data_IF_928208528259
#
_entry.id   IF_928208528259
#
_cell.length_a   1.000
_cell.length_b   1.000
_cell.length_c   1.000
_cell.angle_alpha   90.00
_cell.angle_beta   90.00
_cell.angle_gamma   90.00
#
_symmetry.space_group_name_H-M   'P 1'
#
loop_
_entity.id
_entity.type
_entity.pdbx_description
1 polymer ?
#
# COMPACT_ATOMS: atom_id res chain seq x y z
N UNK A 1 -5.60 -8.05 -0.59
CA UNK A 1 -6.29 -7.92 1.16
C UNK A 1 -5.37 -8.78 1.76
N UNK A 2 -4.25 -7.90 2.25
CA UNK A 2 -3.30 -8.72 3.38
C UNK A 2 -3.19 -7.80 4.91
N UNK A 3 -4.87 -7.17 4.95
CA UNK A 3 -4.90 -7.11 6.43
C UNK A 3 -4.99 -8.71 7.58
N UNK A 4 -4.19 -8.08 8.64
CA UNK A 4 -4.06 -8.90 9.67
C UNK A 4 -3.15 -9.97 9.63
N UNK A 5 -1.85 -9.59 8.90
CA UNK A 5 -0.78 -10.80 8.99
C UNK A 5 0.43 -10.06 9.37
N UNK A 6 1.50 -10.40 9.58
CA UNK A 6 2.65 -10.11 9.98
C UNK A 6 3.63 -9.48 8.92
N UNK A 7 3.24 -9.01 8.32
CA UNK A 7 4.29 -8.45 7.27
C UNK A 7 5.07 -7.10 7.59
N UNK A 8 6.14 -7.29 7.34
CA UNK A 8 6.89 -6.69 8.04
C UNK A 8 8.03 -5.45 7.14
N UNK A 9 8.91 -4.46 7.24
CA UNK A 9 9.44 -3.66 5.98
C UNK A 9 8.38 -2.66 5.88
N UNK A 10 9.12 -1.53 4.98
CA UNK A 10 8.56 -0.92 4.14
C UNK A 10 7.51 -0.96 3.08
N UNK A 11 6.65 0.09 2.50
CA UNK A 11 5.95 -0.29 1.67
C UNK A 11 6.95 0.11 0.29
N UNK A 12 6.85 -1.32 -1.05
CA UNK A 12 7.29 -0.78 -1.93
C UNK A 12 7.35 0.27 -2.90
N UNK A 13 7.92 0.87 -3.84
CA UNK A 13 7.51 2.30 -4.49
C UNK A 13 6.55 1.44 -6.40
N UNK A 14 6.92 0.37 -6.32
CA UNK A 14 5.67 -0.29 -7.12
C UNK A 14 4.38 -0.76 -6.80
N UNK A 15 4.03 -0.49 -5.72
CA UNK A 15 2.64 -0.29 -5.41
C UNK A 15 1.99 0.83 -6.09
N UNK A 16 2.55 1.98 -6.53
CA UNK A 16 1.88 2.73 -6.74
C UNK A 16 1.91 2.71 -8.55
N UNK A 17 2.38 2.33 -9.28
CA UNK A 17 2.56 1.87 -10.49
C UNK A 17 1.30 0.74 -10.52
N UNK A 18 0.19 0.65 -10.00
CA UNK A 18 -0.57 -0.08 -10.22
C UNK A 18 -2.09 0.95 -10.70
N UNK A 19 -2.21 0.81 -11.94
CA UNK A 19 -3.46 1.85 -11.96
C UNK A 19 -4.72 1.67 -12.23
N UNK A 20 -4.94 0.33 -11.98
CA UNK A 20 -5.98 -0.06 -11.57
C UNK A 20 -6.89 -0.63 -10.04
N UNK A 21 -5.85 -0.52 -9.39
CA UNK A 21 -5.73 -0.57 -7.72
C UNK A 21 -6.82 0.52 -7.38
N UNK A 22 -8.07 -0.56 -6.67
CA UNK A 22 -9.41 0.57 -6.18
C UNK A 22 -9.30 0.22 -4.91
N UNK A 23 -8.92 -1.07 -4.06
CA UNK A 23 -8.43 -1.27 -2.87
C UNK A 23 -7.57 -1.38 -2.52
N UNK A 24 -6.93 -1.02 -1.07
CA UNK A 24 -5.69 -1.10 -0.71
C UNK A 24 -5.66 -1.74 0.76
N UNK A 25 -5.65 -3.17 1.28
CA UNK A 25 -6.13 -3.43 2.72
C UNK A 25 -4.81 -3.83 3.59
N UNK A 26 -3.70 -3.04 4.16
CA UNK A 26 -2.70 -3.74 4.44
C UNK A 26 -2.52 -3.20 5.99
N UNK A 27 -3.99 -2.87 6.71
CA UNK A 27 -3.36 -2.23 8.32
C UNK A 27 -3.53 -3.65 9.22
N UNK A 28 -3.30 -3.54 9.94
CA UNK A 28 -2.84 -4.73 10.90
C UNK A 28 -1.60 -5.47 10.85
N UNK A 29 -0.91 -4.91 10.44
CA UNK A 29 0.72 -5.47 9.62
C UNK A 29 1.73 -4.70 11.04
N UNK A 30 2.92 -4.98 10.48
CA UNK A 30 4.30 -4.86 11.41
C UNK A 30 4.87 -3.31 10.03
N UNK A 31 4.30 -2.92 9.34
CA UNK A 31 4.95 -2.35 7.96
C UNK A 31 5.11 -0.99 8.31
N UNK A 32 6.14 -0.57 8.39
CA UNK A 32 6.79 0.85 8.82
C UNK A 32 7.94 1.41 7.68
N UNK A 33 8.57 2.75 7.98
CA UNK A 33 8.81 3.99 7.33
C UNK A 33 7.83 4.61 6.68
N UNK A 34 8.11 5.65 5.36
CA UNK A 34 7.62 6.49 4.94
C UNK A 34 6.96 5.46 3.89
N UNK A 35 5.37 6.05 3.76
CA UNK A 35 4.91 6.40 2.46
C UNK A 35 5.43 6.85 1.28
N UNK A 36 5.71 5.48 0.23
CA UNK A 36 6.27 5.93 -0.74
C UNK A 36 5.63 7.25 -1.73
N UNK A 37 6.26 7.50 -2.58
CA UNK A 37 5.98 9.41 -3.56
C UNK A 37 4.88 8.69 -4.41
N UNK A 38 5.31 7.44 -4.80
CA UNK A 38 4.50 6.79 -6.08
C UNK A 38 2.88 6.34 -5.60
N UNK A 39 2.49 6.73 -4.30
CA UNK A 39 1.21 6.51 -3.82
C UNK A 39 0.26 7.69 -4.50
N UNK A 40 0.98 8.98 -4.54
CA UNK A 40 -0.18 10.16 -5.29
C UNK A 40 -0.14 9.35 -6.94
N UNK A 41 -0.13 8.63 -7.61
CA UNK A 41 -0.35 7.67 -8.64
C UNK A 41 -1.30 6.83 -8.60
N UNK A 42 -2.11 6.41 -7.35
CA UNK A 42 -2.96 5.55 -7.12
C UNK A 42 -4.48 6.61 -7.04
N UNK A 43 -4.68 7.32 -8.02
CA UNK A 43 -5.66 7.82 -8.36
C UNK A 43 -7.07 7.18 -8.17
N UNK A 44 -6.95 6.07 -8.36
CA UNK A 44 -8.54 5.06 -8.45
C UNK A 44 -8.63 4.66 -6.80
N UNK A 45 -7.66 4.59 -5.90
CA UNK A 45 -7.81 4.03 -4.86
C UNK A 45 -8.95 4.63 -3.86
N UNK A 46 -9.54 4.07 -3.23
CA UNK A 46 -10.67 4.46 -3.09
C UNK A 46 -11.23 4.11 -0.87
N UNK A 47 -10.66 4.93 0.05
CA UNK A 47 -11.19 5.14 1.50
C UNK A 47 -12.06 4.11 1.72
#
# INVERSE_FOLDING_TARGET
LLSGNHLTGQLPEEIGFLPNLTRLQIDQNMISGPIPASFENLTNVKH
#
